data_IF_303067268565
#
_entry.id   IF_303067268565
#
_cell.length_a   1.000
_cell.length_b   1.000
_cell.length_c   1.000
_cell.angle_alpha   90.00
_cell.angle_beta   90.00
_cell.angle_gamma   90.00
#
_symmetry.space_group_name_H-M   'P 1'
#
loop_
_entity.id
_entity.type
_entity.pdbx_description
1 polymer ?
#
# COMPACT_ATOMS: atom_id res chain seq x y z
N UNK A 1 28.68 31.57 35.07
CA UNK A 1 27.75 32.54 35.07
C UNK A 1 26.66 32.53 34.83
N UNK A 2 25.27 32.47 35.54
CA UNK A 2 24.26 32.59 35.55
C UNK A 2 23.50 33.78 34.37
N UNK A 3 22.20 33.46 33.89
CA UNK A 3 21.00 33.67 33.76
C UNK A 3 19.84 33.00 33.11
N UNK A 4 18.80 32.71 34.07
CA UNK A 4 17.77 31.89 33.82
C UNK A 4 16.78 33.70 33.41
N UNK A 5 16.07 33.21 32.35
CA UNK A 5 14.69 34.02 32.51
C UNK A 5 13.29 33.26 32.27
N UNK A 6 12.55 33.26 33.50
CA UNK A 6 11.20 32.54 33.06
C UNK A 6 10.52 34.17 33.21
N UNK A 7 9.21 33.68 32.01
CA UNK A 7 8.31 34.76 32.18
C UNK A 7 7.21 33.63 31.88
N UNK A 8 6.06 33.03 33.13
CA UNK A 8 5.01 33.17 32.96
C UNK A 8 4.15 34.51 32.95
N UNK A 9 2.93 34.16 32.10
CA UNK A 9 1.64 34.99 32.61
C UNK A 9 0.62 34.29 32.11
N UNK A 10 -0.28 34.64 33.22
CA UNK A 10 -1.82 33.60 33.79
C UNK A 10 -2.81 34.35 32.87
N UNK A 11 -3.66 33.96 32.46
CA UNK A 11 -5.06 34.11 33.22
C UNK A 11 -6.27 34.83 31.69
N UNK A 12 -7.41 34.42 31.71
CA UNK A 12 -8.27 34.88 32.34
C UNK A 12 -9.48 33.81 31.62
N UNK A 13 -10.79 33.72 32.39
CA UNK A 13 -11.60 32.82 32.26
C UNK A 13 -12.88 34.08 32.09
N UNK A 14 -13.70 33.46 31.30
CA UNK A 14 -15.00 34.01 31.65
C UNK A 14 -15.91 32.92 31.49
N UNK A 15 -17.08 32.66 32.37
CA UNK A 15 -18.06 32.08 32.27
C UNK A 15 -19.37 32.83 31.76
N UNK A 16 -19.90 32.41 31.84
CA UNK A 16 -21.60 33.08 30.84
C UNK A 16 -22.74 32.03 31.26
N UNK A 17 -23.44 32.05 32.00
CA UNK A 17 -24.44 31.41 32.42
C UNK A 17 -25.76 32.38 31.84
N UNK A 18 -27.23 31.67 31.61
CA UNK A 18 -27.83 31.73 31.80
C UNK A 18 -29.30 31.71 30.76
N UNK A 19 -29.92 30.62 31.04
CA UNK A 19 -30.97 30.46 31.97
C UNK A 19 -32.60 31.00 31.09
N UNK A 20 -33.27 29.96 31.19
CA UNK A 20 -35.02 29.95 31.38
C UNK A 20 -35.63 30.50 30.96
N UNK A 21 -36.58 29.70 29.92
CA UNK A 21 -38.14 30.79 30.06
C UNK A 21 -39.09 29.27 29.46
N UNK A 22 -39.75 28.60 30.36
CA UNK A 22 -41.04 27.90 30.43
C UNK A 22 -41.95 28.37 29.43
N UNK A 23 -42.92 27.05 29.02
CA UNK A 23 -44.27 27.22 28.45
C UNK A 23 -45.30 27.87 29.27
N UNK A 24 -46.17 28.03 28.57
CA UNK A 24 -47.47 26.72 28.72
C UNK A 24 -48.29 26.91 27.68
N UNK A 25 -49.59 26.14 27.71
CA UNK A 25 -50.22 24.72 26.52
C UNK A 25 -51.74 25.75 26.63
N UNK A 26 -52.36 25.56 25.78
CA UNK A 26 -54.12 25.74 25.39
C UNK A 26 -54.33 25.18 24.20
N UNK A 27 -55.10 24.11 24.45
CA UNK A 27 -56.49 23.55 23.56
C UNK A 27 -57.82 24.31 24.23
N UNK A 28 -59.05 23.96 23.35
CA UNK A 28 -59.29 23.49 22.72
C UNK A 28 -60.19 24.10 21.31
N UNK A 29 -61.07 23.07 20.50
CA UNK A 29 -62.23 22.98 19.83
C UNK A 29 -62.24 22.69 18.43
N UNK A 30 -62.72 21.23 18.63
CA UNK A 30 -64.01 20.65 17.54
C UNK A 30 -64.81 21.39 16.28
N UNK A 31 -64.70 20.80 15.64
CA UNK A 31 -65.63 20.73 14.29
C UNK A 31 -65.26 19.49 13.35
N UNK A 32 -66.35 18.63 13.68
CA UNK A 32 -66.69 17.15 12.83
C UNK A 32 -67.09 17.56 11.41
N UNK A 33 -66.89 17.02 10.32
CA UNK A 33 -67.42 16.62 8.94
C UNK A 33 -66.93 15.42 8.28
N UNK A 34 -67.29 14.06 7.93
CA UNK A 34 -67.06 12.94 7.58
C UNK A 34 -67.33 13.42 6.18
N UNK A 35 -66.38 12.79 5.39
CA UNK A 35 -66.58 12.39 3.76
C UNK A 35 -65.63 11.59 3.73
N UNK A 36 -66.84 10.27 3.22
CA UNK A 36 -66.16 8.91 3.13
C UNK A 36 -65.78 8.54 0.96
N UNK A 37 -64.69 8.06 1.14
CA UNK A 37 -64.54 7.41 -0.12
C UNK A 37 -63.31 7.10 -0.37
N UNK A 38 -62.20 6.30 -0.62
CA UNK A 38 -62.24 5.28 -1.74
C UNK A 38 -60.41 4.50 -1.45
N UNK A 39 -60.56 3.33 -0.98
CA UNK A 39 -59.44 2.38 -1.26
C UNK A 39 -58.67 2.61 -2.38
N UNK A 40 -57.64 2.92 -2.55
CA UNK A 40 -56.22 2.83 -3.17
C UNK A 40 -55.17 2.18 -2.50
N UNK A 41 -55.39 0.22 -2.87
CA UNK A 41 -54.19 -0.05 -2.28
C UNK A 41 -53.17 -0.15 -3.28
N UNK A 42 -52.09 0.67 -3.41
CA UNK A 42 -51.23 0.74 -4.23
C UNK A 42 -50.06 0.18 -3.15
N UNK A 43 -49.81 -1.16 -3.29
CA UNK A 43 -49.25 -2.07 -3.17
C UNK A 43 -47.67 -1.79 -3.73
N UNK A 44 -46.65 -0.94 -3.57
CA UNK A 44 -45.45 -0.73 -3.69
C UNK A 44 -44.69 -1.87 -3.97
N UNK A 45 -44.73 -2.69 -4.36
CA UNK A 45 -43.81 -4.07 -4.29
C UNK A 45 -42.51 -3.35 -4.55
N UNK A 46 -41.74 -3.33 -3.48
CA UNK A 46 -40.22 -3.09 -3.17
C UNK A 46 -39.84 -4.83 -3.68
N UNK A 47 -39.69 -4.69 -5.19
CA UNK A 47 -38.53 -5.38 -5.43
C UNK A 47 -37.49 -5.49 -4.20
N UNK A 48 -36.90 -6.02 -3.87
CA UNK A 48 -35.82 -6.45 -2.94
C UNK A 48 -35.06 -7.23 -4.13
N UNK A 49 -34.34 -6.54 -5.12
CA UNK A 49 -33.34 -7.16 -5.24
C UNK A 49 -32.30 -7.94 -5.12
N UNK A 50 -32.82 -9.30 -4.78
CA UNK A 50 -31.37 -9.96 -4.24
C UNK A 50 -30.26 -10.13 -5.47
N UNK A 51 -29.67 -9.20 -4.73
CA UNK A 51 -27.74 -9.19 -5.56
C UNK A 51 -27.53 -10.84 -5.12
N UNK A 52 -27.43 -11.24 -6.19
CA UNK A 52 -27.29 -12.87 -6.29
C UNK A 52 -25.31 -11.88 -6.24
N UNK A 53 -24.61 -12.58 -4.82
CA UNK A 53 -23.31 -12.42 -4.85
C UNK A 53 -22.57 -13.31 -5.85
N UNK A 54 -22.44 -12.61 -6.78
CA UNK A 54 -21.72 -12.73 -8.54
C UNK A 54 -19.98 -13.41 -7.80
N UNK A 55 -19.95 -14.89 -7.70
CA UNK A 55 -18.55 -15.22 -7.02
C UNK A 55 -18.01 -14.78 -8.25
N UNK A 56 -16.49 -14.04 -7.88
CA UNK A 56 -15.23 -13.91 -8.99
C UNK A 56 -14.48 -15.20 -9.13
N UNK A 57 -14.23 -15.50 -10.11
CA UNK A 57 -13.42 -16.50 -10.52
C UNK A 57 -12.12 -16.55 -11.67
N UNK A 58 -12.53 -15.54 -12.37
CA UNK A 58 -11.45 -14.87 -13.12
C UNK A 58 -11.11 -13.28 -12.97
N UNK A 59 -9.96 -12.96 -13.68
CA UNK A 59 -10.11 -11.47 -13.81
C UNK A 59 -11.45 -10.57 -14.79
N UNK A 60 -11.88 -11.49 -15.48
CA UNK A 60 -13.14 -11.07 -16.36
C UNK A 60 -14.28 -10.90 -15.24
N UNK A 61 -14.35 -11.42 -14.58
CA UNK A 61 -15.26 -11.51 -13.48
C UNK A 61 -15.13 -10.01 -12.91
N UNK A 62 -14.16 -9.36 -12.94
CA UNK A 62 -13.65 -7.81 -12.32
C UNK A 62 -14.80 -7.10 -12.60
N UNK A 63 -15.51 -7.04 -13.90
CA UNK A 63 -15.79 -5.77 -14.61
C UNK A 63 -17.07 -5.34 -13.99
N UNK A 64 -17.15 -4.37 -13.51
CA UNK A 64 -18.53 -3.81 -12.49
C UNK A 64 -18.51 -3.78 -11.26
N UNK A 65 -17.04 -4.61 -10.75
CA UNK A 65 -16.70 -4.50 -9.25
C UNK A 65 -16.54 -3.82 -8.58
N UNK A 66 -16.60 -3.67 -7.45
CA UNK A 66 -15.48 -2.94 -6.24
C UNK A 66 -14.40 -3.18 -6.29
N UNK A 67 -12.99 -3.17 -6.38
CA UNK A 67 -12.10 -3.12 -6.84
C UNK A 67 -11.36 -2.44 -5.45
N UNK A 68 -10.50 -2.84 -4.56
CA UNK A 68 -9.29 -2.44 -3.42
C UNK A 68 -8.25 -2.35 -4.03
N UNK A 69 -7.44 -1.43 -4.07
CA UNK A 69 -5.96 -1.12 -4.49
C UNK A 69 -5.16 -0.23 -3.25
N UNK A 70 -3.89 -0.34 -3.33
CA UNK A 70 -2.65 0.34 -2.84
C UNK A 70 -2.51 1.38 -4.05
N UNK A 71 -2.70 3.03 -3.32
CA UNK A 71 -2.53 4.04 -3.73
C UNK A 71 -1.33 3.87 -4.59
N UNK A 72 -1.03 4.42 -6.15
CA UNK A 72 -0.09 4.51 -6.96
C UNK A 72 0.74 3.43 -7.25
N UNK A 73 0.10 2.50 -6.71
CA UNK A 73 0.39 0.58 -7.71
C UNK A 73 0.25 0.57 -8.68
N UNK A 74 1.09 -0.10 -9.56
CA UNK A 74 0.38 -0.79 -11.04
C UNK A 74 -0.99 -1.34 -10.96
N UNK A 75 -1.37 -1.92 -9.70
CA UNK A 75 -2.59 -2.35 -9.45
C UNK A 75 -3.85 -1.50 -9.45
N UNK A 76 -3.35 -0.36 -9.03
CA UNK A 76 -4.28 0.72 -9.07
C UNK A 76 -4.51 1.37 -10.33
N UNK A 77 -3.36 1.50 -11.17
CA UNK A 77 -3.34 1.47 -12.64
C UNK A 77 -4.83 1.05 -13.16
N UNK A 78 -4.19 -0.09 -13.12
CA UNK A 78 -4.68 -1.69 -13.95
C UNK A 78 -6.31 -1.65 -13.77
N UNK A 79 -6.86 -1.09 -12.15
CA UNK A 79 -8.19 -1.42 -11.48
C UNK A 79 -9.35 -0.24 -12.71
N UNK A 80 -8.30 0.93 -12.40
CA UNK A 80 -9.19 1.90 -13.16
C UNK A 80 -9.42 1.86 -14.67
N UNK A 81 -8.61 1.10 -15.43
CA UNK A 81 -9.15 0.63 -16.63
C UNK A 81 -10.32 -0.64 -16.63
N UNK A 82 -10.49 -0.95 -15.76
CA UNK A 82 -11.82 -2.41 -16.03
C UNK A 82 -12.88 -1.74 -15.79
N UNK A 83 -13.66 -2.12 -16.81
CA UNK A 83 -14.96 -2.05 -17.79
C UNK A 83 -15.99 -1.55 -16.59
N UNK A 84 -16.61 -0.53 -15.90
CA UNK A 84 -17.51 -0.62 -14.97
C UNK A 84 -16.82 -0.58 -13.52
N UNK A 85 -15.65 -0.83 -13.28
CA UNK A 85 -15.04 -1.19 -11.89
C UNK A 85 -15.30 0.48 -11.03
N UNK A 86 -15.39 0.28 -9.75
CA UNK A 86 -15.08 1.00 -8.69
C UNK A 86 -13.67 1.06 -7.79
N UNK A 87 -12.55 1.84 -7.90
CA UNK A 87 -11.73 1.51 -7.54
C UNK A 87 -11.83 2.35 -5.91
N UNK A 88 -11.54 1.64 -4.98
CA UNK A 88 -11.25 1.70 -3.58
C UNK A 88 -9.87 1.97 -3.68
N UNK A 89 -9.27 3.09 -2.92
CA UNK A 89 -7.74 3.31 -3.01
C UNK A 89 -7.58 3.13 -1.46
N UNK A 90 -6.42 2.57 -1.19
CA UNK A 90 -6.12 2.23 0.24
C UNK A 90 -4.01 2.42 0.61
N UNK A 91 -3.71 3.34 1.44
CA UNK A 91 -1.84 3.80 1.68
C UNK A 91 -1.76 1.87 2.39
N UNK A 92 -2.30 1.13 2.12
CA UNK A 92 -1.92 -0.09 2.39
C UNK A 92 -2.41 -1.18 1.78
N UNK A 93 -1.90 -2.37 1.57
CA UNK A 93 -2.76 -3.47 0.91
C UNK A 93 -3.38 -4.02 2.64
N UNK A 94 -2.87 -3.70 3.74
CA UNK A 94 -3.51 -4.58 4.40
C UNK A 94 -5.01 -3.84 4.97
N UNK A 95 -4.87 -2.82 4.63
CA UNK A 95 -6.60 -1.88 4.75
C UNK A 95 -7.21 -2.67 3.82
N UNK A 96 -6.59 -2.54 2.17
CA UNK A 96 -7.40 -3.17 1.19
C UNK A 96 -8.23 -4.07 1.55
N UNK A 97 -7.06 -5.17 1.69
CA UNK A 97 -7.77 -6.76 2.50
C UNK A 97 -8.59 -6.94 3.85
N UNK A 98 -8.25 -5.99 4.79
CA UNK A 98 -9.55 -5.78 5.71
C UNK A 98 -11.01 -5.07 5.01
N UNK A 99 -10.60 -4.13 4.10
CA UNK A 99 -11.62 -3.99 3.44
C UNK A 99 -12.67 -4.85 2.76
N UNK A 100 -11.81 -5.83 2.12
CA UNK A 100 -12.43 -7.07 0.94
C UNK A 100 -13.24 -8.10 2.04
N UNK A 101 -12.49 -8.37 3.42
CA UNK A 101 -13.18 -8.85 4.43
C UNK A 101 -14.43 -8.75 5.25
N UNK A 102 -14.77 -7.47 5.19
CA UNK A 102 -15.93 -6.58 5.38
C UNK A 102 -17.04 -6.74 4.52
N UNK A 103 -16.65 -7.04 3.00
CA UNK A 103 -16.65 -7.18 1.96
C UNK A 103 -17.25 -5.40 1.43
N UNK A 104 -16.48 -4.76 1.63
CA UNK A 104 -16.71 -3.42 1.39
C UNK A 104 -16.38 -3.19 -0.06
N UNK A 105 -15.25 -4.05 -0.03
CA UNK A 105 -15.06 -4.22 -1.83
C UNK A 105 -14.94 -5.58 -2.07
N UNK A 106 -14.96 -5.94 -3.28
CA UNK A 106 -15.36 -7.46 -3.80
C UNK A 106 -14.03 -8.48 -3.85
N UNK A 107 -13.05 -7.13 -4.84
CA UNK A 107 -11.69 -8.12 -5.08
C UNK A 107 -10.72 -6.88 -4.34
N UNK A 108 -9.06 -7.46 -4.07
CA UNK A 108 -7.92 -6.63 -4.28
C UNK A 108 -7.06 -7.41 -5.48
N UNK A 109 -6.71 -6.17 -6.29
CA UNK A 109 -5.68 -6.76 -7.43
C UNK A 109 -4.12 -5.78 -6.18
N UNK A 110 -3.29 -6.50 -6.64
CA UNK A 110 -2.31 -7.17 -5.49
C UNK A 110 -1.26 -7.93 -6.55
N UNK A 111 0.17 -7.87 -5.81
CA UNK A 111 1.76 -8.66 -6.44
C UNK A 111 1.18 -10.19 -5.66
N UNK A 112 1.62 -11.29 -6.56
CA UNK A 112 1.29 -12.53 -6.45
C UNK A 112 2.26 -12.59 -4.79
N UNK A 113 4.05 -12.39 -4.77
CA UNK A 113 4.23 -12.99 -3.67
C UNK A 113 3.44 -12.40 -1.92
N UNK A 114 3.08 -10.94 -2.12
CA UNK A 114 2.20 -10.65 -1.12
C UNK A 114 0.75 -11.28 -0.90
N UNK A 115 0.66 -11.54 -1.97
CA UNK A 115 -1.58 -12.17 -2.15
C UNK A 115 -0.94 -13.46 -1.62
N UNK A 116 0.39 -13.96 -1.69
CA UNK A 116 0.22 -15.47 -1.16
C UNK A 116 0.17 -15.51 0.39
N UNK A 117 1.18 -14.47 0.59
CA UNK A 117 1.00 -14.09 2.26
C UNK A 117 -0.45 -14.13 2.89
N UNK A 118 -1.21 -13.06 2.40
CA UNK A 118 -2.60 -13.01 2.65
C UNK A 118 -3.12 -14.34 2.46
N UNK A 119 -3.45 -14.96 1.50
CA UNK A 119 -4.18 -15.98 1.50
C UNK A 119 -3.94 -17.12 2.66
N UNK A 120 -2.12 -16.89 2.89
CA UNK A 120 -2.09 -17.88 4.07
C UNK A 120 -2.54 -17.70 5.33
N UNK A 121 -2.38 -16.78 5.69
CA UNK A 121 -2.52 -15.71 6.81
C UNK A 121 -4.12 -15.79 7.14
N UNK A 122 -5.02 -16.04 6.05
CA UNK A 122 -6.70 -15.68 6.02
C UNK A 122 -7.76 -17.03 5.18
N UNK A 123 -8.13 -17.76 6.69
CA UNK A 123 -8.99 -18.73 6.19
C UNK A 123 -9.71 -18.36 4.88
N UNK A 124 -10.54 -17.31 5.06
CA UNK A 124 -11.35 -16.54 4.16
C UNK A 124 -11.03 -15.78 3.17
N UNK A 125 -9.70 -16.03 2.83
CA UNK A 125 -9.32 -15.28 1.31
C UNK A 125 -8.93 -16.61 0.66
N UNK A 126 -9.18 -16.51 -0.70
CA UNK A 126 -7.92 -16.60 -1.53
C UNK A 126 -7.77 -15.79 -2.73
N UNK A 127 -6.37 -16.18 -3.01
CA UNK A 127 -5.63 -15.63 -4.24
C UNK A 127 -6.06 -16.36 -5.69
N UNK A 128 -6.64 -15.50 -6.37
CA UNK A 128 -6.46 -16.75 -8.06
C UNK A 128 -5.39 -17.26 -8.63
N UNK A 129 -5.73 -18.15 -9.65
CA UNK A 129 -4.45 -18.81 -10.04
C UNK A 129 -3.80 -18.43 -10.90
N UNK A 130 -5.00 -17.30 -11.65
CA UNK A 130 -4.82 -16.17 -13.07
C UNK A 130 -3.89 -15.25 -12.61
N UNK A 131 -3.04 -15.14 -13.29
CA UNK A 131 -1.99 -14.19 -13.50
C UNK A 131 -2.71 -12.89 -14.10
N UNK A 132 -2.48 -11.75 -13.23
CA UNK A 132 -3.16 -10.30 -14.02
C UNK A 132 -2.14 -10.08 -15.36
N UNK A 133 -1.25 -9.93 -14.43
CA UNK A 133 -0.02 -8.85 -15.81
C UNK A 133 1.18 -9.35 -14.81
N UNK A 134 2.51 -9.62 -15.78
CA UNK A 134 3.80 -9.57 -15.29
C UNK A 134 4.88 -8.63 -15.66
N UNK A 135 5.26 -7.92 -14.64
CA UNK A 135 6.14 -7.04 -14.37
C UNK A 135 7.23 -6.85 -14.14
N UNK A 136 8.40 -6.17 -14.20
CA UNK A 136 9.72 -6.16 -14.07
C UNK A 136 10.09 -4.77 -12.99
N UNK A 137 10.49 -5.57 -11.57
CA UNK A 137 10.52 -4.47 -10.58
C UNK A 137 12.03 -3.99 -10.79
N UNK A 138 12.43 -2.78 -10.42
CA UNK A 138 13.83 -2.04 -10.67
C UNK A 138 13.77 -0.88 -9.25
N UNK A 139 14.87 -0.80 -8.99
CA UNK A 139 15.23 0.54 -8.01
C UNK A 139 15.50 1.99 -9.06
N UNK A 140 14.57 2.62 -8.38
CA UNK A 140 13.96 4.24 -8.51
C UNK A 140 14.96 4.87 -8.23
N UNK A 141 15.80 6.10 -8.95
CA UNK A 141 16.97 6.89 -9.29
C UNK A 141 15.98 8.06 -9.05
N UNK A 142 16.71 9.43 -9.11
CA UNK A 142 16.47 10.81 -8.99
C UNK A 142 17.14 10.49 -11.01
N UNK A 143 15.98 11.18 -11.40
CA UNK A 143 16.62 11.66 -12.86
C UNK A 143 18.15 12.01 -13.44
N UNK A 144 18.85 11.29 -14.35
CA UNK A 144 20.31 11.51 -14.80
C UNK A 144 20.73 11.21 -13.30
N UNK A 145 20.78 10.27 -12.62
CA UNK A 145 21.29 10.09 -11.47
C UNK A 145 22.40 9.44 -12.01
N UNK A 146 23.44 9.80 -11.39
CA UNK A 146 24.97 9.10 -11.66
C UNK A 146 25.22 8.01 -10.90
N UNK A 147 24.10 7.39 -9.65
CA UNK A 147 24.19 6.23 -9.11
C UNK A 147 23.49 5.11 -9.95
N UNK A 148 22.97 5.69 -10.92
CA UNK A 148 22.15 4.39 -12.06
C UNK A 148 22.89 3.10 -12.27
N UNK A 149 23.71 3.83 -13.04
CA UNK A 149 25.01 3.08 -13.96
C UNK A 149 25.69 2.44 -12.87
N UNK A 150 25.92 3.04 -11.40
CA UNK A 150 26.78 2.24 -10.67
C UNK A 150 26.20 1.32 -9.56
N UNK A 151 24.87 1.52 -9.78
CA UNK A 151 23.37 0.25 -9.49
C UNK A 151 23.66 -0.89 -10.27
N UNK A 152 23.58 -0.53 -11.16
CA UNK A 152 23.83 -1.72 -12.30
C UNK A 152 24.80 -2.24 -12.02
N UNK A 153 26.25 -1.59 -12.45
CA UNK A 153 27.33 -2.44 -12.22
C UNK A 153 27.58 -3.38 -11.08
N UNK A 154 26.30 -2.70 -10.01
CA UNK A 154 26.56 -3.69 -8.47
C UNK A 154 25.66 -4.55 -8.37
N UNK A 155 24.33 -4.81 -9.32
CA UNK A 155 23.22 -5.66 -9.27
C UNK A 155 23.74 -6.72 -10.63
N UNK A 156 24.69 -6.26 -11.20
CA UNK A 156 25.30 -7.39 -12.29
C UNK A 156 26.25 -8.38 -11.71
N UNK A 157 26.78 -7.58 -10.50
CA UNK A 157 27.79 -8.11 -9.43
C UNK A 157 27.69 -9.29 -8.59
N UNK A 158 26.01 -8.76 -7.64
CA UNK A 158 24.72 -9.09 -6.82
C UNK A 158 24.50 -10.43 -7.53
N UNK A 159 24.19 -10.51 -8.50
CA UNK A 159 23.83 -11.54 -9.62
C UNK A 159 24.53 -12.49 -9.56
N UNK A 160 25.99 -12.30 -10.29
CA UNK A 160 26.76 -13.45 -11.00
C UNK A 160 27.51 -13.70 -10.09
N UNK A 161 27.13 -13.35 -8.48
CA UNK A 161 28.13 -14.26 -7.35
C UNK A 161 27.06 -14.78 -6.60
N UNK A 162 25.79 -14.87 -7.25
CA UNK A 162 24.92 -15.60 -6.41
C UNK A 162 24.00 -14.88 -5.05
N UNK A 163 24.76 -13.88 -4.83
CA UNK A 163 24.16 -13.10 -3.72
C UNK A 163 22.59 -12.77 -4.09
N UNK A 164 22.16 -13.01 -5.20
CA UNK A 164 20.46 -12.75 -5.60
C UNK A 164 20.23 -13.50 -4.97
N UNK A 165 20.54 -14.89 -5.39
CA UNK A 165 20.07 -16.29 -5.67
C UNK A 165 19.70 -16.55 -4.10
N UNK A 166 20.48 -16.17 -3.23
CA UNK A 166 20.72 -16.54 -1.94
C UNK A 166 19.29 -15.80 -1.47
N UNK A 167 19.63 -14.58 -1.51
CA UNK A 167 17.88 -13.66 -1.25
C UNK A 167 16.99 -14.15 -1.48
N UNK A 168 16.69 -14.71 -2.27
CA UNK A 168 15.99 -15.48 -3.39
C UNK A 168 15.18 -16.46 -2.52
N UNK A 169 16.39 -17.38 -2.36
CA UNK A 169 16.27 -18.87 -1.35
C UNK A 169 15.56 -18.35 -0.13
N UNK A 170 16.16 -17.23 0.97
CA UNK A 170 15.63 -17.03 1.73
C UNK A 170 13.83 -16.65 2.47
N UNK A 171 13.68 -15.82 0.97
CA UNK A 171 12.38 -14.85 0.90
C UNK A 171 11.44 -15.57 0.50
N UNK A 172 11.52 -16.45 -1.11
CA UNK A 172 10.77 -16.59 -1.48
C UNK A 172 10.62 -17.93 -2.13
N UNK A 173 11.52 -18.88 -1.91
CA UNK A 173 11.99 -20.75 -2.44
C UNK A 173 12.05 -21.47 -1.85
N UNK A 174 11.86 -20.65 0.12
CA UNK A 174 11.65 -21.72 1.00
C UNK A 174 12.96 -22.54 1.60
N UNK A 175 13.94 -22.04 0.92
CA UNK A 175 15.29 -23.21 1.27
C UNK A 175 15.93 -22.80 3.00
N UNK A 176 15.70 -24.35 3.34
CA UNK A 176 15.96 -24.22 4.70
C UNK A 176 17.55 -24.33 4.74
N UNK A 177 17.52 -23.33 5.38
CA UNK A 177 18.46 -22.45 6.72
C UNK A 177 19.56 -21.62 5.44
N UNK A 178 18.83 -21.48 4.09
CA UNK A 178 19.42 -20.14 3.58
C UNK A 178 19.20 -18.45 4.36
N UNK A 179 20.41 -17.93 4.41
CA UNK A 179 20.66 -16.68 5.52
C UNK A 179 20.54 -15.03 4.52
N UNK A 180 20.20 -15.72 3.57
CA UNK A 180 20.46 -14.11 2.40
C UNK A 180 21.54 -13.57 2.23
N UNK A 181 21.54 -12.11 2.57
CA UNK A 181 22.52 -11.31 2.51
C UNK A 181 22.44 -11.02 4.05
N UNK A 182 23.88 -11.18 4.03
CA UNK A 182 24.59 -10.55 5.83
C UNK A 182 25.86 -9.62 5.48
N UNK A 183 26.12 -8.40 5.63
CA UNK A 183 27.47 -7.08 5.66
C UNK A 183 28.46 -8.42 5.83
N UNK A 184 29.31 -8.12 5.25
CA UNK A 184 30.99 -9.02 5.71
C UNK A 184 31.20 -8.16 6.63
N UNK A 185 31.34 -8.72 7.79
CA UNK A 185 32.62 -8.11 8.89
C UNK A 185 33.81 -7.19 8.37
N UNK A 186 33.95 -6.08 9.23
CA UNK A 186 34.76 -4.92 8.74
C UNK A 186 34.71 -4.18 7.28
N UNK A 187 33.37 -4.47 6.49
CA UNK A 187 32.59 -3.54 5.60
C UNK A 187 32.94 -1.91 6.52
N UNK A 188 33.10 -1.18 5.46
CA UNK A 188 33.87 0.31 5.58
C UNK A 188 33.17 1.45 4.61
N UNK A 189 32.53 1.97 5.11
CA UNK A 189 31.46 3.24 4.10
C UNK A 189 31.88 4.38 3.67
N UNK A 190 33.38 4.22 2.95
CA UNK A 190 34.46 5.66 2.75
C UNK A 190 33.33 6.42 2.02
N UNK A 191 32.31 6.18 1.24
CA UNK A 191 31.51 7.23 0.64
C UNK A 191 30.14 7.71 1.17
N UNK A 192 29.78 7.47 2.26
CA UNK A 192 29.09 8.06 3.21
C UNK A 192 27.67 6.81 3.24
N UNK A 193 26.93 7.60 3.53
CA UNK A 193 25.12 7.50 3.45
C UNK A 193 24.43 7.35 1.70
N UNK A 194 23.72 6.11 2.01
CA UNK A 194 22.50 6.61 1.39
C UNK A 194 21.15 6.28 1.26
N UNK A 195 20.01 6.96 1.51
CA UNK A 195 18.53 6.56 2.00
C UNK A 195 18.22 5.94 1.10
N UNK A 196 17.40 4.88 1.44
CA UNK A 196 16.21 4.26 0.53
C UNK A 196 14.84 4.56 0.91
N UNK A 197 14.08 4.71 0.32
CA UNK A 197 13.06 5.26 0.56
C UNK A 197 11.96 3.96 0.12
N UNK A 198 10.98 3.26 1.03
CA UNK A 198 10.47 1.93 0.42
C UNK A 198 9.11 1.90 1.57
N UNK A 199 8.42 1.02 1.26
CA UNK A 199 6.74 0.81 1.92
C UNK A 199 6.71 -0.22 2.74
N UNK A 200 7.19 -0.66 3.97
CA UNK A 200 7.45 -1.19 4.23
C UNK A 200 6.65 -2.26 5.36
N UNK A 201 5.28 -2.68 4.00
CA UNK A 201 4.23 -3.69 4.54
C UNK A 201 3.85 -4.35 3.30
N UNK A 202 5.18 -5.13 2.51
CA UNK A 202 4.76 -6.01 1.74
C UNK A 202 6.01 -6.88 1.32
N UNK A 203 5.38 -7.84 2.35
CA UNK A 203 6.20 -8.88 2.68
C UNK A 203 5.68 -9.86 1.40
N UNK A 204 6.70 -10.53 0.76
CA UNK A 204 8.35 -11.00 1.57
C UNK A 204 9.89 -9.74 0.88
N UNK A 205 9.18 -8.53 -0.13
CA UNK A 205 9.68 -7.87 -0.38
C UNK A 205 10.32 -6.78 1.09
N UNK A 206 9.18 -5.98 1.36
CA UNK A 206 9.91 -5.13 2.34
C UNK A 206 8.96 -5.24 3.61
N UNK A 207 9.16 -5.38 4.79
CA UNK A 207 8.32 -5.47 6.17
C UNK A 207 9.23 -5.52 6.93
N UNK A 208 8.20 -5.20 8.44
CA UNK A 208 8.83 -5.37 9.47
C UNK A 208 9.14 -6.47 10.08
N UNK A 209 9.97 -6.79 10.49
CA UNK A 209 10.38 -8.09 11.81
C UNK A 209 11.17 -7.31 13.24
N UNK A 210 9.86 -7.09 13.99
CA UNK A 210 10.16 -6.16 15.20
C UNK A 210 10.35 -4.99 14.85
N UNK A 211 11.36 -4.43 15.21
CA UNK A 211 11.77 -2.62 14.81
C UNK A 211 12.66 -3.13 13.53
N UNK A 212 13.20 -4.01 13.16
CA UNK A 212 13.65 -3.80 11.85
C UNK A 212 12.93 -4.30 10.01
N UNK A 213 13.49 -3.47 9.26
CA UNK A 213 12.52 -3.43 8.26
C UNK A 213 13.91 -4.61 7.11
N UNK A 214 13.09 -5.66 7.05
CA UNK A 214 13.56 -7.06 6.27
C UNK A 214 13.01 -7.06 5.41
N UNK A 215 13.39 -8.02 4.37
CA UNK A 215 12.92 -9.00 3.17
C UNK A 215 13.61 -8.69 1.50
N UNK A 216 13.17 -8.79 0.76
CA UNK A 216 14.28 -9.17 -0.54
C UNK A 216 14.44 -7.83 -1.23
N UNK A 217 13.89 -6.49 -0.84
CA UNK A 217 14.28 -5.18 -1.18
C UNK A 217 15.39 -4.69 0.17
N UNK A 218 15.23 -4.87 1.16
CA UNK A 218 15.85 -4.70 2.07
C UNK A 218 17.37 -5.22 2.00
N UNK A 219 17.34 -6.49 1.48
CA UNK A 219 18.74 -7.22 1.48
C UNK A 219 19.56 -6.37 0.62
N UNK A 220 18.90 -6.65 -0.67
CA UNK A 220 19.50 -6.32 -2.00
C UNK A 220 19.56 -4.96 -2.06
N UNK A 221 19.13 -3.71 -1.72
CA UNK A 221 19.62 -2.36 -1.27
C UNK A 221 20.92 -2.62 -0.75
N UNK A 222 21.12 -3.08 0.63
CA UNK A 222 22.02 -3.25 1.34
C UNK A 222 23.54 -3.93 0.93
N UNK A 223 23.35 -5.07 -0.17
CA UNK A 223 24.22 -5.53 -0.80
C UNK A 223 24.92 -4.53 -1.53
N UNK A 224 24.00 -4.23 -2.60
CA UNK A 224 24.15 -2.84 -3.45
C UNK A 224 25.29 -1.91 -2.88
N UNK A 225 24.60 -1.07 -1.23
CA UNK A 225 25.79 -0.36 -0.75
C UNK A 225 26.82 -0.84 -0.35
N UNK A 226 26.69 -1.39 0.48
CA UNK A 226 27.76 -2.31 0.47
C UNK A 226 29.02 -2.74 -0.53
N UNK A 227 28.27 -3.38 -1.42
CA UNK A 227 29.20 -3.01 -2.89
C UNK A 227 30.06 -2.02 -3.80
N UNK A 228 29.38 -0.79 -2.80
CA UNK A 228 29.54 0.39 -3.40
C UNK A 228 30.03 1.29 -2.53
N UNK A 229 30.43 0.92 -1.54
CA UNK A 229 31.09 1.26 -0.24
C UNK A 229 30.34 2.45 0.49
N UNK A 230 28.67 2.26 0.73
CA UNK A 230 27.91 2.91 1.32
C UNK A 230 27.29 2.85 2.67
N UNK A 231 27.18 2.96 3.43
CA UNK A 231 25.75 2.83 4.51
C UNK A 231 24.45 2.86 3.81
N UNK A 232 23.68 1.72 4.02
CA UNK A 232 22.27 2.09 4.01
C UNK A 232 21.74 2.50 5.39
N UNK A 233 20.84 4.00 4.68
CA UNK A 233 19.49 3.85 5.44
C UNK A 233 18.16 3.58 5.12
N UNK A 234 17.24 2.90 5.56
CA UNK A 234 16.03 2.68 5.19
C UNK A 234 15.21 3.78 5.57
N UNK A 235 13.89 4.35 4.77
CA UNK A 235 13.10 4.97 5.66
C UNK A 235 11.39 4.83 5.18
N UNK A 236 10.93 4.48 5.78
CA UNK A 236 9.55 3.78 5.23
C UNK A 236 8.63 4.83 5.38
N UNK A 237 7.56 4.94 4.16
CA UNK A 237 6.80 5.71 4.13
C UNK A 237 5.80 5.50 2.82
N UNK A 238 4.70 6.26 2.93
CA UNK A 238 3.06 5.39 1.72
C UNK A 238 3.94 5.45 0.54
N UNK A 239 3.74 4.35 0.20
CA UNK A 239 4.24 3.79 -1.44
C UNK A 239 3.86 5.39 -2.46
N UNK A 240 3.20 5.94 -2.73
CA UNK A 240 2.84 7.10 -3.38
C UNK A 240 4.18 8.00 -3.20
N UNK A 241 4.10 7.97 -1.98
CA UNK A 241 5.39 9.42 -1.59
C UNK A 241 6.63 8.70 -1.86
N UNK A 242 7.20 7.74 -2.64
CA UNK A 242 8.50 7.14 -2.84
C UNK A 242 9.02 8.09 -3.88
N UNK A 243 8.76 8.17 -5.12
CA UNK A 243 8.91 9.35 -5.89
C UNK A 243 9.11 10.91 -6.16
N UNK A 244 8.32 11.14 -5.07
CA UNK A 244 8.34 12.38 -4.49
C UNK A 244 9.61 12.46 -3.16
N UNK A 245 10.00 11.59 -2.70
CA UNK A 245 10.74 11.78 -1.78
C UNK A 245 11.98 11.71 -2.35
N UNK A 246 12.23 10.95 -3.82
CA UNK A 246 13.73 10.49 -4.33
C UNK A 246 13.88 12.19 -5.18
N UNK A 247 12.49 13.04 -5.96
CA UNK A 247 12.59 14.00 -6.83
C UNK A 247 13.16 15.47 -5.75
N UNK A 248 12.73 15.30 -4.55
CA UNK A 248 13.02 16.60 -3.39
C UNK A 248 14.35 15.80 -2.60
N UNK A 249 15.23 15.07 -2.78
CA UNK A 249 16.41 14.77 -2.11
C UNK A 249 16.52 14.12 -0.82
N UNK A 250 14.66 13.61 -0.68
CA UNK A 250 14.81 13.21 0.61
C UNK A 250 15.01 11.74 0.92
N UNK A 251 15.22 11.15 0.04
CA UNK A 251 16.04 10.23 -0.62
C UNK A 251 16.59 10.02 -1.16
N UNK A 252 17.49 8.96 -1.62
CA UNK A 252 18.48 9.14 -2.76
C UNK A 252 17.82 8.12 -3.69
N UNK A 253 17.01 7.11 -3.34
CA UNK A 253 16.41 5.89 -4.39
C UNK A 253 15.86 5.38 -3.57
N UNK A 254 14.80 4.70 -4.39
CA UNK A 254 13.46 3.96 -4.19
C UNK A 254 13.68 2.90 -4.29
N UNK A 255 13.24 1.25 -3.57
CA UNK A 255 13.31 0.24 -3.74
C UNK A 255 12.25 -0.08 -2.71
N UNK A 256 11.13 -0.74 -3.39
CA UNK A 256 9.74 -0.94 -3.20
C UNK A 256 9.01 -1.91 -3.80
N UNK A 257 9.57 -3.37 -4.59
CA UNK A 257 8.82 -4.12 -5.66
C UNK A 257 7.72 -2.90 -6.39
N UNK A 258 9.04 -1.89 -6.85
CA UNK A 258 8.46 -1.00 -8.16
C UNK A 258 8.57 -1.54 -9.64
N UNK A 259 7.68 -1.63 -10.16
CA UNK A 259 7.39 -1.93 -11.61
C UNK A 259 7.83 -0.84 -12.47
N UNK A 260 8.73 -0.75 -13.68
CA UNK A 260 9.02 0.36 -14.17
C UNK A 260 7.44 0.24 -15.60
N UNK A 261 7.41 1.74 -15.13
CA UNK A 261 6.22 2.24 -16.10
C UNK A 261 6.60 3.56 -16.50
N UNK A 262 6.16 3.52 -18.27
CA UNK A 262 6.15 5.01 -18.63
C UNK A 262 6.10 6.19 -18.08
N UNK A 263 5.00 6.05 -17.59
CA UNK A 263 4.50 7.42 -16.54
C UNK A 263 5.46 7.72 -15.27
N UNK A 264 6.13 6.63 -14.44
CA UNK A 264 6.82 6.65 -13.46
C UNK A 264 8.33 7.00 -14.09
N UNK A 265 8.95 6.72 -15.00
CA UNK A 265 10.14 6.82 -16.36
C UNK A 265 10.30 8.66 -16.64
N UNK A 266 9.21 9.05 -16.59
CA UNK A 266 8.49 11.05 -17.01
C UNK A 266 9.52 11.79 -15.81
N UNK A 267 9.31 10.68 -14.66
CA UNK A 267 9.77 11.53 -12.99
C UNK A 267 11.23 10.76 -12.46
N UNK A 268 11.39 9.83 -13.11
CA UNK A 268 12.75 9.15 -12.63
C UNK A 268 13.41 8.27 -13.34
N UNK A 269 14.64 7.93 -13.05
CA UNK A 269 15.11 6.92 -13.76
C UNK A 269 14.86 5.28 -12.71
N UNK A 270 15.22 4.34 -13.99
CA UNK A 270 14.91 2.90 -13.18
C UNK A 270 16.62 2.09 -13.58
N UNK A 271 16.59 1.34 -12.48
CA UNK A 271 18.10 0.48 -12.88
C UNK A 271 17.74 -0.71 -13.93
N UNK A 272 18.83 -1.46 -14.16
CA UNK A 272 18.36 -2.70 -14.52
C UNK A 272 16.82 -3.36 -13.55
N UNK A 273 16.41 -4.19 -14.02
CA UNK A 273 15.27 -4.68 -13.39
C UNK A 273 16.18 -6.13 -12.15
N UNK A 274 15.47 -6.27 -11.27
CA UNK A 274 16.50 -7.38 -10.43
C UNK A 274 15.15 -8.08 -10.11
N UNK A 275 14.04 -8.08 -10.00
CA UNK A 275 12.99 -9.24 -10.07
C UNK A 275 12.05 -8.78 -10.41
N UNK A 276 11.08 -9.99 -11.02
CA UNK A 276 9.83 -10.56 -11.99
C UNK A 276 8.69 -10.26 -10.82
N UNK A 277 7.94 -9.52 -10.93
CA UNK A 277 6.31 -9.29 -10.07
C UNK A 277 4.98 -9.73 -10.75
N UNK A 278 4.13 -10.48 -10.67
CA UNK A 278 2.88 -11.02 -10.72
C UNK A 278 1.64 -10.13 -10.62
N UNK A 279 0.79 -9.61 -11.11
CA UNK A 279 -0.06 -8.84 -10.53
C UNK A 279 -1.59 -10.25 -10.44
N UNK A 280 -1.80 -10.24 -8.97
CA UNK A 280 -2.89 -11.50 -8.98
C UNK A 280 -3.93 -10.53 -8.31
N UNK A 281 -5.25 -11.41 -7.85
CA UNK A 281 -6.76 -11.19 -7.36
C UNK A 281 -6.76 -11.83 -6.14
N UNK A 282 -7.38 -10.91 -5.21
CA UNK A 282 -7.46 -11.39 -3.87
C UNK A 282 -8.82 -11.77 -3.96
N UNK A 283 -9.92 -12.57 -3.67
CA UNK A 283 -11.48 -12.59 -3.09
C UNK A 283 -11.80 -13.45 -2.26
N UNK A 284 -13.04 -13.65 -1.59
CA UNK A 284 -13.34 -14.09 -0.44
C UNK A 284 -13.81 -15.56 -1.19
N UNK A 285 -13.72 -16.66 -0.12
CA UNK A 285 -14.00 -18.02 -0.54
C UNK A 285 -15.46 -18.15 -0.49
#
# INVERSE_FOLDING_TARGET
MKKLISVALAGVMALGLAACGSTPASEPASGSTAASAAYGSSAASASASTESKQYIFSVDDLTGKTIGVQLGTTGDTYAQDIEGATVEQYNKFNDAVLALKQGKVDAVIIDNEPGKVFDEQNDDIIMLDEDFTVEDYAIALNKGSELTEKFNEAIAAIKENGTMDAILDKYINGVEGAEGYVTPEGTEYPNGTLTMATNAYFPPYEYYEGDEIVGIDAEFAKAICDYLGYELKIEDMEFASIIPAINSGKADFGAAGMTVTEERLLNVDFTDSYCTGIQSVLVLK
#
